data_IF_691071640590
#
_entry.id   IF_691071640590
#
_cell.length_a   1.000
_cell.length_b   1.000
_cell.length_c   1.000
_cell.angle_alpha   90.00
_cell.angle_beta   90.00
_cell.angle_gamma   90.00
#
_symmetry.space_group_name_H-M   'P 1'
#
loop_
_entity.id
_entity.type
_entity.pdbx_description
1 polymer ?
#
# COMPACT_ATOMS: atom_id res chain seq x y z
N UNK A 1 -5.80 -13.22 -16.36
CA UNK A 1 -5.00 -11.94 -15.16
C UNK A 1 -3.66 -12.33 -14.14
N UNK A 2 -2.28 -12.30 -14.97
CA UNK A 2 -1.43 -12.66 -14.18
C UNK A 2 -0.75 -12.42 -12.63
N UNK A 3 -0.66 -12.89 -11.70
CA UNK A 3 -0.16 -12.63 -10.90
C UNK A 3 0.92 -11.05 -10.52
N UNK A 4 1.60 -11.23 -11.30
CA UNK A 4 2.14 -10.03 -11.89
C UNK A 4 1.10 -8.75 -11.94
N UNK A 5 -0.06 -9.22 -12.95
CA UNK A 5 -0.61 -7.93 -13.46
C UNK A 5 -1.72 -7.02 -11.90
N UNK A 6 -1.83 -8.22 -10.78
CA UNK A 6 -2.29 -7.29 -9.44
C UNK A 6 -1.47 -7.15 -9.36
N UNK A 7 0.01 -7.71 -8.97
CA UNK A 7 1.16 -6.78 -8.39
C UNK A 7 1.37 -5.23 -8.76
N UNK A 8 1.22 -5.53 -10.11
CA UNK A 8 1.95 -4.14 -10.67
C UNK A 8 0.23 -3.11 -10.38
N UNK A 9 -0.85 -3.61 -10.35
CA UNK A 9 -2.56 -2.41 -10.19
C UNK A 9 -2.34 -1.99 -8.95
N UNK A 10 -1.59 -3.10 -8.12
CA UNK A 10 -1.67 -2.17 -6.20
C UNK A 10 -0.47 -1.24 -6.49
N UNK A 11 0.61 -1.57 -6.50
CA UNK A 11 1.38 -0.58 -6.88
C UNK A 11 1.16 0.44 -7.81
N UNK A 12 0.25 0.75 -8.72
CA UNK A 12 -0.06 1.99 -9.57
C UNK A 12 -1.72 2.69 -9.07
N UNK A 13 -2.20 2.22 -7.98
CA UNK A 13 -3.35 2.74 -7.23
C UNK A 13 -2.79 3.69 -6.10
N UNK A 14 -1.11 2.72 -5.66
CA UNK A 14 -0.21 3.45 -4.73
C UNK A 14 0.21 4.63 -4.70
N UNK A 15 0.66 4.72 -6.32
CA UNK A 15 1.03 5.85 -6.56
C UNK A 15 0.24 6.73 -7.05
N UNK A 16 -0.72 6.24 -7.79
CA UNK A 16 -1.97 7.34 -7.80
C UNK A 16 -2.27 8.03 -6.87
N UNK A 17 -2.47 7.27 -5.57
CA UNK A 17 -2.62 8.16 -4.16
C UNK A 17 -1.61 9.07 -3.77
N UNK A 18 -0.41 8.70 -4.42
CA UNK A 18 0.73 9.57 -3.43
C UNK A 18 0.82 11.01 -4.33
N UNK A 19 0.69 10.67 -5.92
CA UNK A 19 0.53 11.69 -6.91
C UNK A 19 -1.14 12.85 -5.80
N UNK A 20 -1.87 12.65 -6.10
CA UNK A 20 -3.21 13.29 -5.23
C UNK A 20 -3.23 13.94 -3.80
N UNK A 21 -2.05 13.16 -2.84
CA UNK A 21 -1.62 13.45 -2.07
C UNK A 21 -0.59 14.58 -2.05
N UNK A 22 0.32 14.75 -2.63
CA UNK A 22 1.39 15.80 -3.21
C UNK A 22 0.47 17.24 -4.03
N UNK A 23 -0.29 16.68 -5.15
CA UNK A 23 -0.94 18.25 -5.46
C UNK A 23 -2.22 18.80 -4.62
N UNK A 24 -2.59 17.90 -4.03
CA UNK A 24 -3.06 18.84 -2.56
C UNK A 24 -2.65 19.36 -1.68
N UNK A 25 -1.23 18.85 -1.47
CA UNK A 25 -0.43 19.56 -0.90
C UNK A 25 0.44 20.63 -1.36
N UNK A 26 0.72 20.72 -2.75
CA UNK A 26 0.98 21.38 -3.11
C UNK A 26 0.57 22.69 -3.86
N UNK A 27 -0.82 22.37 -3.94
CA UNK A 27 -1.50 23.40 -4.57
C UNK A 27 -2.41 23.82 -4.20
N UNK A 28 -3.42 23.10 -3.64
CA UNK A 28 -4.94 23.62 -2.77
C UNK A 28 -4.74 24.63 -1.83
N UNK A 29 -5.57 25.37 -1.79
CA UNK A 29 -5.56 26.85 -1.12
C UNK A 29 -7.41 26.89 -0.40
N UNK A 30 -7.72 27.08 0.97
CA UNK A 30 -7.25 26.48 1.87
C UNK A 30 -6.38 24.95 2.32
N UNK A 31 -5.74 25.03 2.82
CA UNK A 31 -5.47 23.26 2.61
C UNK A 31 -5.84 21.83 3.70
N UNK A 32 -6.41 21.35 2.82
CA UNK A 32 -7.31 20.28 3.28
C UNK A 32 -6.71 19.15 4.25
N UNK A 33 -6.23 19.16 5.08
CA UNK A 33 -4.84 18.31 5.57
C UNK A 33 -5.40 17.04 5.54
N UNK A 34 -7.28 17.16 6.31
CA UNK A 34 -7.40 15.20 6.33
C UNK A 34 -7.50 14.98 5.19
N UNK A 35 -7.86 15.12 4.21
CA UNK A 35 -7.38 14.64 2.92
C UNK A 35 -6.73 14.18 2.24
N UNK A 36 -5.51 15.32 2.39
CA UNK A 36 -4.15 14.97 2.16
C UNK A 36 -3.63 13.69 2.64
N UNK A 37 -3.78 13.67 4.34
CA UNK A 37 -3.64 12.70 5.19
C UNK A 37 -3.73 11.35 4.92
N UNK A 38 -5.31 11.31 3.78
CA UNK A 38 -6.16 10.09 4.06
C UNK A 38 -5.43 9.48 2.46
N UNK A 39 -5.05 10.36 1.73
CA UNK A 39 -4.49 10.08 0.72
C UNK A 39 -3.03 9.17 0.59
N UNK A 40 -2.31 9.98 1.55
CA UNK A 40 -1.21 9.38 2.14
C UNK A 40 -1.16 7.98 2.98
N UNK A 41 -2.15 7.61 3.72
CA UNK A 41 -2.57 6.68 4.37
C UNK A 41 -2.83 5.52 3.40
N UNK A 42 -3.68 5.58 2.35
CA UNK A 42 -4.10 4.48 1.35
C UNK A 42 -3.02 4.59 0.12
N UNK A 43 -1.98 5.16 0.34
CA UNK A 43 -1.12 4.77 -0.53
C UNK A 43 -0.05 3.61 -0.22
N UNK A 44 0.46 3.70 1.14
CA UNK A 44 1.11 2.91 1.91
C UNK A 44 0.43 1.73 2.06
N UNK A 45 -1.05 2.00 2.44
CA UNK A 45 -1.93 0.50 1.99
C UNK A 45 -1.84 -0.30 0.71
N UNK A 46 -2.16 0.71 -0.02
CA UNK A 46 -1.45 -0.25 -1.85
C UNK A 46 -0.87 -0.65 -1.66
N UNK A 47 0.32 0.32 -1.24
CA UNK A 47 1.89 -0.47 -1.60
C UNK A 47 2.08 -2.16 -0.94
N UNK A 48 1.35 -1.94 0.45
CA UNK A 48 1.48 -2.85 1.23
C UNK A 48 1.05 -4.01 0.46
N UNK A 49 -0.24 -3.97 0.50
CA UNK A 49 -1.10 -4.95 -0.58
C UNK A 49 -0.25 -5.93 -1.65
N UNK A 50 -0.03 -4.94 -2.35
CA UNK A 50 0.85 -5.48 -3.35
C UNK A 50 1.98 -5.75 -3.37
N UNK A 51 3.02 -5.57 -2.10
CA UNK A 51 3.92 -6.36 -1.38
C UNK A 51 3.67 -7.43 -0.76
N UNK A 52 2.22 -7.33 -0.13
CA UNK A 52 1.51 -9.10 0.32
C UNK A 52 1.79 -10.13 -0.64
N UNK A 53 0.91 -9.61 -1.97
CA UNK A 53 0.76 -10.43 -2.90
C UNK A 53 2.36 -11.27 -4.09
N UNK A 54 3.06 -9.98 -3.60
CA UNK A 54 4.14 -10.30 -4.30
C UNK A 54 5.04 -11.73 -3.67
N UNK A 55 4.94 -11.77 -1.85
CA UNK A 55 5.31 -12.68 -1.41
C UNK A 55 4.44 -13.58 -1.56
N UNK A 56 3.35 -13.86 -2.20
CA UNK A 56 2.41 -14.91 -1.87
C UNK A 56 1.42 -14.85 -0.87
N UNK A 57 1.45 -13.80 0.00
CA UNK A 57 0.83 -13.82 1.47
C UNK A 57 -0.78 -12.79 0.79
N UNK A 58 -1.71 -13.51 1.07
CA UNK A 58 -2.96 -12.68 0.83
C UNK A 58 -3.45 -11.79 1.50
N UNK A 59 -3.26 -10.52 0.55
CA UNK A 59 -4.01 -9.53 1.15
C UNK A 59 -4.93 -9.60 1.99
N UNK A 60 -5.12 -8.62 2.73
CA UNK A 60 -6.25 -8.89 3.78
C UNK A 60 -7.33 -7.98 3.09
N UNK A 61 -8.58 -8.58 2.88
CA UNK A 61 -9.99 -8.05 2.28
C UNK A 61 -10.52 -6.91 3.90
N UNK A 62 -9.62 -5.82 3.97
CA UNK A 62 -10.35 -4.87 5.04
C UNK A 62 -9.33 -3.22 4.74
N UNK A 63 -9.82 -2.65 5.27
CA UNK A 63 -9.83 -1.01 5.04
C UNK A 63 -8.88 -0.70 6.34
N UNK A 64 -8.50 -1.80 7.06
CA UNK A 64 -7.64 -1.21 8.63
C UNK A 64 -5.79 -1.09 7.94
N UNK A 65 -5.66 0.18 7.94
CA UNK A 65 -3.63 0.04 8.02
C UNK A 65 -3.31 -0.56 9.06
N UNK A 66 -4.11 -0.77 10.40
CA UNK A 66 -3.19 -1.49 11.33
C UNK A 66 -3.38 -2.89 11.24
N UNK A 67 -4.36 -3.21 10.73
CA UNK A 67 -3.93 -5.08 10.31
C UNK A 67 -3.32 -5.34 9.29
N UNK A 68 -2.88 -4.41 8.10
CA UNK A 68 -2.43 -4.65 6.96
C UNK A 68 -1.06 -4.36 7.54
N UNK A 69 -0.41 -3.37 7.98
CA UNK A 69 0.64 -3.33 8.41
C UNK A 69 1.30 -4.61 9.46
N UNK A 70 0.43 -5.10 10.30
CA UNK A 70 0.54 -5.89 11.79
C UNK A 70 0.81 -7.73 10.50
N UNK A 71 0.54 -7.83 9.53
CA UNK A 71 0.60 -9.05 8.45
C UNK A 71 1.86 -8.50 7.75
N UNK A 72 1.87 -7.40 7.44
CA UNK A 72 3.27 -7.09 6.40
C UNK A 72 4.47 -7.20 7.80
N UNK A 73 4.51 -7.09 9.16
CA UNK A 73 5.39 -6.90 10.02
C UNK A 73 5.45 -8.69 10.26
N UNK A 74 4.65 -8.94 10.34
CA UNK A 74 4.54 -10.80 10.86
C UNK A 74 5.01 -11.70 9.86
N UNK A 75 4.82 -11.42 8.43
CA UNK A 75 5.54 -11.97 7.28
C UNK A 75 6.72 -12.24 7.05
N UNK A 76 7.61 -11.09 8.17
CA UNK A 76 9.10 -11.05 8.32
C UNK A 76 9.76 -11.91 8.64
N UNK A 77 9.09 -12.72 9.58
CA UNK A 77 9.38 -13.83 10.59
C UNK A 77 9.41 -15.58 10.09
N UNK A 78 9.16 -15.67 8.84
CA UNK A 78 9.06 -17.22 8.44
C UNK A 78 9.82 -16.80 6.89
N UNK A 79 10.60 -16.22 6.19
CA UNK A 79 11.01 -16.07 5.41
C UNK A 79 12.57 -15.75 4.99
N UNK A 80 13.11 -16.24 6.40
CA UNK A 80 14.76 -16.07 6.60
C UNK A 80 15.65 -17.55 6.30
N UNK A 81 14.64 -18.71 5.47
CA UNK A 81 15.25 -20.58 4.85
C UNK A 81 14.28 -20.66 3.94
N UNK A 82 14.79 -20.08 2.48
CA UNK A 82 14.71 -21.04 1.25
C UNK A 82 14.95 -20.09 0.20
N UNK A 83 16.55 -19.99 0.09
CA UNK A 83 17.57 -19.79 -1.00
C UNK A 83 18.68 -20.26 -0.41
N UNK A 84 19.02 -21.36 -0.91
CA UNK A 84 19.92 -22.25 -1.20
C UNK A 84 20.57 -21.37 -2.72
#
# INVERSE_FOLDING_TARGET
MSKMDLICKWFKKAEDDLIVAKHLFEDLYPKQIEIICYHAQQSIEKALKGFLVYNDIEAPKTHSASVIRKKAATGFSSSSSKHT
#
